data_IF_039720496450
#
_entry.id   IF_039720496450
#
_cell.length_a   1.000
_cell.length_b   1.000
_cell.length_c   1.000
_cell.angle_alpha   90.00
_cell.angle_beta   90.00
_cell.angle_gamma   90.00
#
_symmetry.space_group_name_H-M   'P 1'
#
loop_
_entity.id
_entity.type
_entity.pdbx_description
1 polymer ?
#
# COMPACT_ATOMS: atom_id res chain seq x y z
N UNK A 1 -6.60 -11.75 -29.48
CA UNK A 1 -8.10 -11.08 -28.99
C UNK A 1 -7.57 -10.49 -27.93
N UNK A 2 -7.37 -11.02 -26.78
CA UNK A 2 -7.38 -9.67 -25.15
C UNK A 2 -7.01 -8.37 -25.47
N UNK A 3 -5.86 -8.00 -26.56
CA UNK A 3 -5.62 -6.53 -26.41
C UNK A 3 -6.28 -6.29 -27.69
N UNK A 4 -7.37 -6.35 -28.31
CA UNK A 4 -8.58 -5.43 -28.94
C UNK A 4 -9.63 -5.49 -28.01
N UNK A 5 -9.68 -6.47 -27.30
CA UNK A 5 -10.88 -6.30 -26.32
C UNK A 5 -10.70 -5.20 -24.86
N UNK A 6 -9.17 -5.20 -24.69
CA UNK A 6 -9.26 -4.25 -23.78
C UNK A 6 -9.10 -2.70 -24.69
N UNK A 7 -8.61 -3.14 -26.01
CA UNK A 7 -8.50 -1.40 -26.39
C UNK A 7 -10.06 -0.94 -26.91
N UNK A 8 -10.84 -2.28 -27.17
CA UNK A 8 -12.44 -1.55 -27.29
C UNK A 8 -13.20 -0.84 -25.86
N UNK A 9 -13.25 -1.59 -24.86
CA UNK A 9 -13.26 -1.11 -23.41
C UNK A 9 -12.39 0.35 -23.12
N UNK A 10 -11.64 0.52 -23.08
CA UNK A 10 -11.12 1.82 -23.18
C UNK A 10 -11.61 2.82 -23.92
N UNK A 11 -11.87 2.56 -25.26
CA UNK A 11 -12.91 3.22 -26.13
C UNK A 11 -14.00 3.91 -25.58
N UNK A 12 -14.87 3.06 -24.91
CA UNK A 12 -16.17 2.89 -23.95
C UNK A 12 -15.62 3.70 -22.94
N UNK A 13 -14.59 3.70 -22.54
CA UNK A 13 -14.73 3.97 -20.81
C UNK A 13 -14.35 5.78 -21.27
N UNK A 14 -13.52 6.06 -22.09
CA UNK A 14 -13.37 7.53 -22.13
C UNK A 14 -14.60 7.79 -23.18
N UNK A 15 -15.35 7.60 -23.55
CA UNK A 15 -16.73 8.22 -24.63
C UNK A 15 -17.30 9.18 -23.98
N UNK A 16 -17.68 10.45 -24.26
CA UNK A 16 -18.49 11.40 -23.48
C UNK A 16 -19.34 10.52 -23.12
N UNK A 17 -20.31 10.90 -21.94
CA UNK A 17 -21.70 10.83 -21.35
C UNK A 17 -21.99 9.27 -21.26
N UNK A 18 -21.19 8.72 -21.07
CA UNK A 18 -20.70 7.17 -20.38
C UNK A 18 -21.61 7.38 -18.62
N UNK A 19 -22.54 6.48 -18.29
CA UNK A 19 -22.88 6.31 -17.01
C UNK A 19 -21.75 6.03 -16.10
N UNK A 20 -21.30 6.66 -15.12
CA UNK A 20 -20.15 5.93 -14.09
C UNK A 20 -20.40 4.81 -13.57
N UNK A 21 -21.33 4.39 -13.50
CA UNK A 21 -21.80 2.61 -13.28
C UNK A 21 -20.91 1.23 -14.37
N UNK A 22 -21.38 2.07 -15.73
CA UNK A 22 -20.56 1.40 -16.82
C UNK A 22 -19.14 1.89 -16.89
N UNK A 23 -18.57 3.04 -16.58
CA UNK A 23 -17.04 2.81 -17.09
C UNK A 23 -16.57 1.71 -15.40
N UNK A 24 -17.45 2.03 -13.97
CA UNK A 24 -17.01 0.82 -12.80
C UNK A 24 -16.72 -0.58 -13.48
N UNK A 25 -18.11 -1.19 -14.28
CA UNK A 25 -18.05 -2.18 -14.93
C UNK A 25 -17.01 -2.59 -15.81
N UNK A 26 -16.68 -1.45 -16.63
CA UNK A 26 -15.68 -1.72 -17.45
C UNK A 26 -14.13 -1.72 -16.67
N UNK A 27 -13.58 -1.43 -15.80
CA UNK A 27 -12.89 -1.28 -14.66
C UNK A 27 -12.71 -2.81 -14.25
N UNK A 28 -13.96 -3.14 -13.44
CA UNK A 28 -13.98 -4.38 -13.12
C UNK A 28 -13.50 -5.56 -14.12
N UNK A 29 -14.26 -5.43 -15.43
CA UNK A 29 -13.71 -6.69 -16.29
C UNK A 29 -12.28 -6.39 -16.74
N UNK A 30 -12.36 -5.11 -16.87
CA UNK A 30 -10.32 -5.35 -17.63
C UNK A 30 -9.19 -6.09 -16.36
N UNK A 31 -9.98 -5.66 -14.74
CA UNK A 31 -8.70 -6.16 -13.54
C UNK A 31 -9.14 -7.77 -13.50
N UNK A 32 -10.10 -8.28 -14.58
CA UNK A 32 -10.49 -9.65 -14.74
C UNK A 32 -9.30 -10.33 -15.75
N UNK A 33 -9.13 -9.71 -16.50
CA UNK A 33 -8.08 -10.28 -17.39
C UNK A 33 -7.01 -11.03 -16.99
N UNK A 34 -7.14 -12.24 -17.65
CA UNK A 34 -5.73 -13.00 -17.13
C UNK A 34 -4.85 -12.67 -17.68
N UNK A 35 -3.73 -12.51 -17.36
CA UNK A 35 -2.26 -11.92 -17.90
C UNK A 35 -1.01 -12.78 -17.93
N UNK A 36 -0.50 -13.56 -18.67
CA UNK A 36 0.39 -14.30 -18.43
C UNK A 36 1.90 -13.63 -18.79
N UNK A 37 2.92 -14.01 -18.86
CA UNK A 37 4.09 -13.84 -18.58
C UNK A 37 4.94 -12.93 -20.39
N UNK A 38 4.27 -14.08 -21.46
CA UNK A 38 4.11 -13.46 -22.61
C UNK A 38 3.41 -11.87 -23.01
N UNK A 39 2.44 -11.58 -22.30
CA UNK A 39 1.91 -10.42 -22.41
C UNK A 39 2.52 -9.40 -21.93
N UNK A 40 3.69 -9.20 -21.79
CA UNK A 40 4.02 -7.86 -21.12
C UNK A 40 3.67 -6.41 -21.49
N UNK A 41 3.68 -6.04 -23.07
CA UNK A 41 2.98 -4.70 -23.53
C UNK A 41 1.93 -4.96 -22.95
N UNK A 42 0.76 -6.08 -23.38
CA UNK A 42 -0.60 -5.68 -22.55
C UNK A 42 -0.96 -5.63 -21.48
N UNK A 43 0.55 -6.07 -20.30
CA UNK A 43 0.15 -5.26 -19.32
C UNK A 43 0.26 -4.04 -18.95
N UNK A 44 1.40 -3.77 -19.97
CA UNK A 44 2.09 -2.39 -19.55
C UNK A 44 0.87 -1.63 -20.43
N UNK A 45 -0.12 -1.65 -21.36
CA UNK A 45 -1.13 -1.11 -21.60
C UNK A 45 -2.22 -0.90 -20.82
N UNK A 46 -2.26 -1.69 -20.06
CA UNK A 46 -3.90 -2.15 -18.79
C UNK A 46 -3.25 -1.13 -17.77
N UNK A 47 -1.66 -1.22 -17.32
CA UNK A 47 -1.42 0.22 -16.06
C UNK A 47 -1.54 1.33 -16.88
N UNK A 48 -1.39 1.68 -18.06
CA UNK A 48 -1.47 3.24 -18.56
C UNK A 48 -3.05 3.37 -18.65
N UNK A 49 -3.72 2.53 -19.03
CA UNK A 49 -5.58 2.59 -19.25
C UNK A 49 -5.56 2.79 -17.47
N UNK A 50 -4.91 2.10 -16.58
CA UNK A 50 -6.05 2.44 -14.80
C UNK A 50 -5.22 3.36 -14.23
N UNK A 51 -3.88 4.17 -14.82
CA UNK A 51 -3.52 5.16 -14.28
C UNK A 51 -4.00 6.47 -15.06
N UNK A 52 -4.89 6.49 -16.59
CA UNK A 52 -4.80 7.52 -17.15
C UNK A 52 -6.37 7.91 -16.78
N UNK A 53 -7.22 6.55 -16.33
CA UNK A 53 -8.76 6.90 -15.79
C UNK A 53 -8.71 7.38 -13.87
N UNK A 54 -7.83 6.63 -13.30
CA UNK A 54 -7.03 7.06 -11.83
C UNK A 54 -7.10 8.69 -11.81
N UNK A 55 -6.39 9.15 -13.03
CA UNK A 55 -6.06 10.74 -12.72
C UNK A 55 -6.75 11.06 -12.92
N UNK A 56 -7.85 10.63 -13.98
CA UNK A 56 -9.51 11.47 -14.44
C UNK A 56 -10.69 11.58 -13.26
N UNK A 57 -10.64 10.41 -12.35
CA UNK A 57 -10.93 10.37 -11.02
C UNK A 57 -10.74 11.47 -10.01
N UNK A 58 -9.47 11.30 -9.51
CA UNK A 58 -8.58 12.15 -8.59
C UNK A 58 -8.98 13.78 -9.11
N UNK A 59 -8.80 14.08 -10.96
CA UNK A 59 -9.22 15.53 -11.10
C UNK A 59 -10.10 15.79 -10.86
N UNK A 60 -11.31 14.91 -11.19
CA UNK A 60 -12.88 15.80 -10.50
C UNK A 60 -13.00 15.63 -9.50
N UNK A 61 -12.00 15.20 -8.49
CA UNK A 61 -12.82 14.79 -7.12
C UNK A 61 -13.52 13.79 -6.94
N UNK A 62 -13.83 12.68 -8.02
CA UNK A 62 -14.77 11.68 -7.77
C UNK A 62 -14.38 11.06 -7.06
N UNK A 63 -13.35 10.80 -6.39
CA UNK A 63 -12.88 9.92 -5.20
C UNK A 63 -13.73 8.87 -4.27
N UNK A 64 -15.07 7.99 -5.54
CA UNK A 64 -15.59 6.90 -5.77
C UNK A 64 -14.50 6.28 -4.96
N UNK A 65 -14.71 5.36 -3.54
CA UNK A 65 -13.71 4.89 -3.18
C UNK A 65 -13.84 3.17 -3.71
N UNK A 66 -14.58 2.51 -4.12
CA UNK A 66 -15.14 1.60 -5.13
C UNK A 66 -14.30 1.77 -6.68
N UNK A 67 -14.71 2.74 -7.47
CA UNK A 67 -13.72 3.12 -8.49
C UNK A 67 -12.22 2.62 -8.24
N UNK A 68 -11.43 3.85 -7.48
CA UNK A 68 -10.65 3.74 -6.93
C UNK A 68 -9.45 2.51 -6.61
N UNK A 69 -10.92 2.03 -6.06
CA UNK A 69 -9.94 0.38 -5.25
C UNK A 69 -9.51 -1.10 -6.84
N UNK A 70 -10.65 -0.42 -7.59
CA UNK A 70 -10.75 -1.41 -8.80
C UNK A 70 -9.65 -1.04 -9.68
N UNK A 71 -9.48 0.19 -9.42
CA UNK A 71 -8.29 0.57 -10.68
C UNK A 71 -7.36 0.44 -9.79
N UNK A 72 -6.47 0.38 -8.84
CA UNK A 72 -5.45 -0.38 -7.97
C UNK A 72 -5.25 -1.94 -7.77
N UNK A 73 -6.19 -2.08 -7.81
CA UNK A 73 -6.29 -4.02 -7.60
C UNK A 73 -6.07 -4.06 -8.96
N UNK A 74 -6.48 -3.90 -10.51
CA UNK A 74 -6.52 -3.94 -11.44
C UNK A 74 -4.62 -3.28 -11.90
N UNK A 75 -3.87 -2.60 -11.67
CA UNK A 75 -2.36 -2.39 -11.69
C UNK A 75 -1.72 -3.19 -10.61
N UNK A 76 -2.48 -3.26 -9.38
CA UNK A 76 -1.55 -4.63 -8.68
C UNK A 76 -1.54 -5.79 -9.58
N UNK A 77 -2.59 -6.13 -9.98
CA UNK A 77 -2.50 -7.39 -10.97
C UNK A 77 -1.59 -7.52 -12.06
N UNK A 78 -2.08 -6.15 -13.18
CA UNK A 78 -0.94 -6.25 -14.08
C UNK A 78 0.58 -5.64 -13.99
N UNK A 79 0.68 -5.23 -12.80
CA UNK A 79 2.03 -4.78 -12.51
C UNK A 79 3.36 -6.03 -12.72
N UNK A 80 2.82 -7.07 -12.39
CA UNK A 80 4.13 -8.52 -12.25
C UNK A 80 3.99 -8.66 -14.09
N UNK A 81 3.86 -8.59 -14.58
CA UNK A 81 3.38 -8.74 -16.01
C UNK A 81 4.12 -8.06 -17.02
N UNK A 82 4.08 -6.31 -15.98
CA UNK A 82 4.36 -5.11 -17.19
C UNK A 82 6.35 -5.25 -17.07
N UNK A 83 7.08 -5.35 -18.38
CA UNK A 83 8.79 -5.37 -18.28
C UNK A 83 8.77 -3.84 -17.53
N UNK A 84 7.71 -2.83 -18.40
CA UNK A 84 8.46 -1.42 -18.25
C UNK A 84 7.24 -0.95 -17.24
N UNK A 85 6.75 -1.50 -15.90
CA UNK A 85 5.67 -1.54 -14.97
C UNK A 85 6.60 -0.33 -14.37
N UNK A 86 7.51 -0.07 -13.75
CA UNK A 86 8.30 0.87 -13.00
C UNK A 86 8.51 1.99 -13.63
N UNK A 87 8.78 2.32 -14.59
CA UNK A 87 8.76 3.90 -15.23
C UNK A 87 7.24 4.52 -15.20
N UNK A 88 6.40 3.52 -15.71
CA UNK A 88 4.49 4.03 -15.88
C UNK A 88 4.38 4.34 -14.42
N UNK A 89 4.19 3.54 -13.31
CA UNK A 89 3.85 3.78 -11.92
C UNK A 89 5.03 4.94 -11.50
N UNK A 90 6.20 5.53 -11.44
CA UNK A 90 6.98 6.30 -10.97
C UNK A 90 6.64 7.14 -11.37
N UNK A 91 5.82 7.81 -12.80
CA UNK A 91 5.11 8.85 -13.53
C UNK A 91 4.38 9.38 -12.23
N UNK A 92 3.36 8.30 -11.55
CA UNK A 92 2.04 8.27 -10.66
C UNK A 92 2.61 8.51 -9.65
N UNK A 93 3.51 8.20 -8.35
CA UNK A 93 4.10 8.45 -7.00
C UNK A 93 3.44 9.29 -6.56
N UNK A 94 3.19 10.73 -7.20
CA UNK A 94 2.74 11.44 -6.28
C UNK A 94 1.21 11.56 -5.73
N UNK A 95 0.30 11.11 -7.25
CA UNK A 95 -0.72 11.34 -7.39
C UNK A 95 -1.16 10.19 -6.04
N UNK A 96 -0.44 8.59 -6.47
CA UNK A 96 -0.73 7.90 -5.57
C UNK A 96 -0.72 7.90 -3.82
N UNK A 97 0.54 8.58 -3.57
CA UNK A 97 0.49 9.82 -1.70
C UNK A 97 -0.50 10.36 -1.79
N UNK A 98 -1.15 11.14 -2.99
CA UNK A 98 -2.06 12.42 -2.18
C UNK A 98 -3.40 11.18 -2.39
N UNK A 99 -3.72 9.99 -2.52
CA UNK A 99 -5.01 9.19 -2.69
C UNK A 99 -4.95 8.04 -1.53
N UNK A 100 -3.39 7.80 -1.04
CA UNK A 100 -3.36 7.21 -0.03
C UNK A 100 -4.14 7.76 1.38
N UNK A 101 -4.13 9.33 1.44
CA UNK A 101 -4.55 9.77 2.53
C UNK A 101 -6.06 10.40 2.41
N UNK A 102 -6.76 9.99 1.11
CA UNK A 102 -7.52 10.48 1.00
C UNK A 102 -9.04 9.60 0.76
N UNK A 103 -8.09 8.22 0.29
CA UNK A 103 -9.17 7.11 0.78
C UNK A 103 -9.17 6.19 1.77
N UNK A 104 -10.67 5.37 1.84
CA UNK A 104 -10.58 4.22 2.98
C UNK A 104 -9.33 3.64 3.23
N UNK A 105 -9.32 3.19 4.59
CA UNK A 105 -8.28 2.22 4.78
C UNK A 105 -8.12 0.62 3.74
N UNK A 106 -8.34 0.15 3.58
CA UNK A 106 -8.29 -0.77 2.27
C UNK A 106 -7.82 -0.91 0.89
N UNK A 107 -8.27 0.74 0.42
CA UNK A 107 -7.81 0.86 -0.81
C UNK A 107 -6.49 2.23 -0.23
N UNK A 108 -6.21 2.32 0.33
CA UNK A 108 -5.16 2.23 0.63
C UNK A 108 -4.23 2.02 1.23
N UNK A 109 -4.42 0.75 1.44
CA UNK A 109 -3.35 -0.23 2.22
C UNK A 109 -2.85 -1.31 0.51
N UNK A 110 -3.60 -0.64 -0.58
CA UNK A 110 -3.42 -1.17 -1.86
C UNK A 110 -2.59 -0.50 -2.41
N UNK A 111 -2.60 0.95 -2.30
CA UNK A 111 -2.06 2.31 -2.73
C UNK A 111 -0.75 1.75 -1.85
N UNK A 112 -0.54 1.77 -0.89
CA UNK A 112 0.45 1.44 -0.25
C UNK A 112 1.33 0.57 -0.57
N UNK A 113 0.87 -1.06 -0.96
CA UNK A 113 1.76 -2.00 -1.57
C UNK A 113 2.19 -1.51 -2.29
N UNK A 114 1.32 -0.92 -3.76
CA UNK A 114 2.20 -0.81 -5.16
C UNK A 114 3.13 0.22 -5.06
N UNK A 115 3.05 1.34 -3.97
CA UNK A 115 4.52 2.14 -3.72
C UNK A 115 5.37 1.39 -3.18
N UNK A 116 5.30 0.82 -1.85
CA UNK A 116 6.46 -0.38 -1.75
C UNK A 116 6.93 -1.42 -2.51
N UNK A 117 6.36 -1.70 -3.52
CA UNK A 117 6.75 -2.49 -4.65
C UNK A 117 7.57 -2.18 -5.48
N UNK A 118 7.30 -1.19 -6.16
CA UNK A 118 8.28 0.27 -6.98
C UNK A 118 9.49 0.72 -6.16
N UNK A 119 9.05 0.75 -5.20
CA UNK A 119 10.38 1.66 -4.25
C UNK A 119 11.22 0.87 -3.99
N UNK A 120 10.87 -0.23 -3.41
CA UNK A 120 11.60 -1.59 -3.10
C UNK A 120 12.70 -2.02 -4.40
N UNK A 121 11.80 -2.13 -5.34
CA UNK A 121 12.89 -3.29 -6.45
C UNK A 121 14.03 -1.64 -6.85
N UNK A 122 13.46 -0.60 -6.86
CA UNK A 122 14.67 0.80 -7.51
C UNK A 122 15.67 0.60 -6.16
N UNK A 123 15.74 0.29 -4.39
CA UNK A 123 16.14 0.76 -3.39
C UNK A 123 15.78 2.01 -3.21
N UNK A 124 14.72 2.94 -3.48
CA UNK A 124 14.11 4.17 -3.40
C UNK A 124 13.25 4.57 -2.24
N UNK A 125 12.97 3.62 -1.36
CA UNK A 125 11.51 3.65 -0.13
C UNK A 125 12.17 5.21 0.25
N UNK A 126 11.51 6.09 0.75
CA UNK A 126 11.16 7.72 1.03
C UNK A 126 10.75 6.98 2.07
N UNK A 127 11.50 8.65 3.31
CA UNK A 127 10.80 9.01 4.70
C UNK A 127 9.07 8.88 4.28
N UNK A 128 8.95 9.69 3.04
CA UNK A 128 6.93 9.52 2.64
C UNK A 128 6.47 8.61 2.68
N UNK A 129 7.22 7.30 2.35
CA UNK A 129 6.20 6.22 2.58
C UNK A 129 6.29 6.25 3.71
N UNK A 130 7.37 5.81 4.50
CA UNK A 130 7.09 5.45 6.00
C UNK A 130 6.13 6.41 6.80
N UNK A 131 6.15 7.35 6.96
CA UNK A 131 5.62 8.66 7.27
C UNK A 131 3.64 8.19 7.02
N UNK A 132 3.54 7.94 5.33
CA UNK A 132 1.93 7.46 4.97
C UNK A 132 1.76 6.00 5.99
N UNK A 133 2.95 4.81 6.10
CA UNK A 133 2.19 3.71 6.26
C UNK A 133 2.29 3.81 7.78
N UNK A 134 3.25 4.79 8.86
CA UNK A 134 2.70 4.33 10.09
C UNK A 134 1.56 5.37 10.26
N UNK A 135 1.02 6.38 10.04
CA UNK A 135 -0.27 6.76 9.98
C UNK A 135 -1.25 5.97 9.93
N UNK A 136 -1.07 5.23 9.00
CA UNK A 136 -2.13 4.18 8.54
C UNK A 136 -2.47 2.96 10.06
N UNK A 137 -1.62 2.61 10.79
CA UNK A 137 -1.31 2.35 12.29
C UNK A 137 -2.87 2.93 12.98
N UNK A 138 -2.51 3.77 13.20
CA UNK A 138 -3.64 4.83 13.76
C UNK A 138 -4.98 5.06 12.39
N UNK A 139 -5.45 4.80 11.79
CA UNK A 139 -6.73 4.34 10.83
C UNK A 139 -8.11 3.86 11.56
N UNK A 140 -8.85 4.39 11.79
CA UNK A 140 -9.83 3.88 12.20
C UNK A 140 -10.55 2.46 11.79
N UNK A 141 -10.33 3.06 10.42
CA UNK A 141 -10.50 1.76 9.21
C UNK A 141 -9.84 0.58 9.53
N UNK A 142 -8.93 0.45 10.19
CA UNK A 142 -7.81 -1.02 10.37
C UNK A 142 -8.57 -1.54 11.44
N UNK A 143 -9.97 -1.46 12.29
CA UNK A 143 -10.24 -2.50 13.18
C UNK A 143 -11.62 -3.02 12.20
N UNK A 144 -12.04 -2.62 11.65
CA UNK A 144 -13.31 -2.75 10.90
C UNK A 144 -12.91 -3.91 9.73
N UNK A 145 -11.54 -3.32 9.22
CA UNK A 145 -11.08 -3.94 7.95
C UNK A 145 -11.12 -5.39 8.05
N UNK A 146 -11.57 -6.05 6.54
CA UNK A 146 -10.93 -7.10 6.06
C UNK A 146 -9.90 -7.39 5.40
N UNK A 147 -8.67 -6.91 5.71
CA UNK A 147 -7.76 -6.63 5.36
C UNK A 147 -6.49 -6.91 6.07
N UNK A 148 -6.45 -7.27 7.31
CA UNK A 148 -5.51 -7.52 8.28
C UNK A 148 -4.35 -7.73 7.71
N UNK A 149 -4.83 -9.11 7.05
CA UNK A 149 -3.54 -10.06 6.80
C UNK A 149 -2.26 -9.06 5.75
N UNK A 150 -3.32 -8.65 4.56
CA UNK A 150 -2.11 -7.87 4.03
C UNK A 150 -1.58 -6.69 4.10
N UNK A 151 -2.47 -5.78 5.54
CA UNK A 151 -1.57 -4.93 6.32
C UNK A 151 -0.41 -5.33 6.89
N UNK A 152 -0.55 -6.09 7.71
CA UNK A 152 0.49 -6.78 8.69
C UNK A 152 1.63 -7.59 7.49
N UNK A 153 1.48 -7.76 6.58
CA UNK A 153 2.23 -8.27 5.13
C UNK A 153 3.02 -6.90 5.05
N UNK A 154 2.56 -6.12 4.58
CA UNK A 154 3.06 -4.79 4.08
C UNK A 154 3.74 -4.10 4.62
N UNK A 155 3.46 -4.19 6.55
CA UNK A 155 4.43 -3.85 7.59
C UNK A 155 5.43 -4.32 7.27
N UNK A 156 5.27 -5.97 7.91
CA UNK A 156 6.69 -6.80 7.80
C UNK A 156 7.30 -6.53 6.75
N UNK A 157 7.02 -6.71 5.53
CA UNK A 157 7.84 -6.56 4.57
C UNK A 157 8.78 -5.02 4.85
N UNK A 158 7.98 -4.16 4.42
CA UNK A 158 8.65 -2.65 5.04
C UNK A 158 9.76 -2.32 6.52
N UNK A 159 9.52 -3.10 7.15
CA UNK A 159 10.15 -3.06 8.62
C UNK A 159 11.46 -3.90 7.83
N UNK A 160 10.94 -5.05 7.43
CA UNK A 160 12.17 -5.80 7.19
C UNK A 160 13.50 -5.25 6.26
N UNK A 161 13.05 -4.02 4.94
CA UNK A 161 13.50 -3.18 3.98
C UNK A 161 13.82 -2.22 4.74
N UNK A 162 13.56 -1.49 6.10
CA UNK A 162 14.04 -0.66 6.50
C UNK A 162 15.54 -0.67 7.38
N UNK A 163 16.48 0.17 6.98
CA UNK A 163 17.64 0.36 7.56
C UNK A 163 17.65 1.18 8.43
N UNK A 164 16.47 2.09 8.99
CA UNK A 164 16.43 3.30 9.98
C UNK A 164 16.21 2.73 11.24
N UNK A 165 16.91 1.75 12.13
CA UNK A 165 16.39 0.95 13.30
C UNK A 165 15.60 1.82 14.46
N UNK A 166 16.17 3.06 14.17
CA UNK A 166 14.52 4.03 15.04
C UNK A 166 13.72 4.09 14.82
N UNK A 167 13.21 3.98 13.55
CA UNK A 167 11.91 4.40 12.81
C UNK A 167 11.14 2.74 13.14
N UNK A 168 12.12 1.63 12.88
CA UNK A 168 11.58 0.19 13.31
C UNK A 168 11.22 0.06 14.36
N UNK A 169 12.08 0.41 15.61
CA UNK A 169 11.38 0.82 16.74
C UNK A 169 10.14 1.58 17.28
N UNK A 170 9.50 2.65 16.52
CA UNK A 170 8.60 3.30 16.59
C UNK A 170 7.64 2.80 16.26
N UNK A 171 7.88 1.94 14.89
CA UNK A 171 6.78 1.27 14.31
C UNK A 171 6.47 -0.04 15.15
N UNK A 172 6.96 -0.81 15.95
CA UNK A 172 6.99 -2.11 16.51
C UNK A 172 5.74 -1.39 17.69
N UNK A 173 6.47 -0.19 18.45
CA UNK A 173 6.24 -0.01 19.51
C UNK A 173 4.89 0.63 19.49
N UNK A 174 4.26 1.12 18.26
CA UNK A 174 2.64 1.52 17.94
C UNK A 174 1.96 0.31 17.56
N UNK A 175 2.82 -0.72 16.68
CA UNK A 175 1.86 -2.13 16.51
C UNK A 175 1.03 -2.05 17.41
N UNK A 176 2.46 -2.32 18.73
CA UNK A 176 1.99 -3.45 20.23
C UNK A 176 0.96 -2.76 20.63
N UNK A 177 0.78 -1.07 20.71
CA UNK A 177 -0.22 -0.14 21.47
C UNK A 177 -1.47 -0.39 20.64
N UNK A 178 -1.36 -0.69 19.22
CA UNK A 178 -2.60 -0.59 18.53
C UNK A 178 -3.10 -2.42 18.59
N UNK A 179 -2.57 -3.04 19.15
CA UNK A 179 -2.97 -4.30 19.21
C UNK A 179 -3.64 -4.17 20.64
N UNK A 180 -3.33 -3.86 21.77
CA UNK A 180 -4.03 -3.64 23.08
C UNK A 180 -5.73 -3.56 22.36
N UNK A 181 -5.91 -2.92 21.47
CA UNK A 181 -7.18 -2.88 21.23
C UNK A 181 -7.83 -3.42 19.97
N UNK A 182 -7.46 -4.73 19.53
CA UNK A 182 -7.78 -4.90 18.66
C UNK A 182 -8.56 -6.91 18.51
N UNK A 183 -8.90 -7.58 17.85
CA UNK A 183 -9.13 -8.71 18.05
C UNK A 183 -8.10 -9.41 18.57
N UNK A 184 -8.28 -10.85 19.23
CA UNK A 184 -7.54 -11.52 19.63
C UNK A 184 -6.52 -12.08 18.29
N UNK A 185 -7.34 -12.34 16.94
CA UNK A 185 -6.54 -12.73 15.49
C UNK A 185 -5.67 -11.92 15.34
N UNK A 186 -5.75 -10.70 15.10
CA UNK A 186 -4.89 -9.44 14.88
C UNK A 186 -3.69 -9.52 15.98
N UNK A 187 -3.68 -9.11 16.91
CA UNK A 187 -2.91 -9.34 18.39
C UNK A 187 -1.36 -10.80 17.78
N UNK A 188 -2.15 -12.02 17.61
CA UNK A 188 -1.71 -12.54 17.57
C UNK A 188 -0.38 -12.52 16.03
N UNK A 189 -1.33 -12.22 15.00
CA UNK A 189 -0.67 -11.42 13.95
C UNK A 189 0.39 -10.48 14.07
N UNK A 190 -0.19 -9.29 14.41
CA UNK A 190 1.19 -8.37 15.39
C UNK A 190 2.53 -9.15 15.85
N UNK A 191 2.39 -9.77 16.78
CA UNK A 191 3.16 -10.46 17.88
C UNK A 191 4.14 -11.66 16.90
N UNK A 192 3.12 -12.25 16.12
CA UNK A 192 4.17 -13.12 15.09
C UNK A 192 4.74 -12.16 14.44
N UNK A 193 4.31 -10.92 13.68
CA UNK A 193 5.43 -10.13 12.70
C UNK A 193 6.46 -9.78 13.18
N UNK A 194 6.11 -8.93 14.57
CA UNK A 194 7.51 -8.26 15.74
C UNK A 194 8.46 -9.32 15.71
N UNK A 195 7.88 -10.41 16.04
CA UNK A 195 8.97 -12.12 16.51
C UNK A 195 10.00 -11.87 15.04
N UNK A 196 9.00 -12.15 14.16
CA UNK A 196 10.15 -12.34 12.94
C UNK A 196 11.43 -11.29 12.22
N UNK A 197 10.31 -9.65 12.67
CA UNK A 197 11.57 -8.47 12.49
C UNK A 197 12.77 -8.49 13.82
N UNK A 198 12.08 -8.81 14.54
CA UNK A 198 12.86 -8.60 15.55
C UNK A 198 14.30 -10.27 15.45
N UNK A 199 14.10 -11.71 14.67
CA UNK A 199 14.95 -12.33 14.12
C UNK A 199 15.66 -11.42 13.33
N UNK A 200 15.39 -10.62 12.52
CA UNK A 200 15.88 -10.48 11.38
C UNK A 200 16.89 -9.16 11.44
N UNK A 201 16.41 -8.59 12.50
CA UNK A 201 17.24 -7.27 13.11
C UNK A 201 17.96 -7.33 15.15
N UNK A 202 18.66 -8.33 14.97
CA UNK A 202 18.96 -8.30 16.31
C UNK A 202 18.89 -7.40 17.19
N UNK A 203 19.52 -6.02 17.07
CA UNK A 203 19.66 -4.68 17.43
C UNK A 203 18.36 -4.27 18.14
N UNK A 204 17.26 -4.83 17.73
CA UNK A 204 15.68 -4.94 18.76
C UNK A 204 15.63 -5.18 19.59
N UNK A 205 16.39 -6.47 20.04
CA UNK A 205 16.56 -7.48 21.28
C UNK A 205 17.04 -6.81 22.40
N UNK A 206 17.91 -5.93 22.23
CA UNK A 206 18.68 -4.77 22.86
C UNK A 206 17.31 -3.87 23.50
N UNK A 207 16.70 -3.82 23.01
CA UNK A 207 15.22 -2.91 22.97
C UNK A 207 14.22 -3.33 23.97
N UNK A 208 13.95 -4.31 24.62
CA UNK A 208 13.15 -5.51 25.27
C UNK A 208 14.25 -5.65 26.19
N UNK A 209 15.46 -5.55 26.36
CA UNK A 209 16.56 -5.59 27.87
C UNK A 209 16.84 -4.52 27.98
N UNK A 210 16.91 -3.35 27.67
CA UNK A 210 16.80 -2.08 28.02
C UNK A 210 15.74 -1.49 28.80
N UNK A 211 15.13 -1.70 30.07
CA UNK A 211 14.55 -1.55 31.21
C UNK A 211 15.57 0.21 31.33
N UNK A 212 15.04 1.08 31.38
CA UNK A 212 15.79 2.43 32.17
C UNK A 212 15.63 3.78 31.07
N UNK A 213 14.30 4.35 31.67
CA UNK A 213 13.89 5.77 31.85
C UNK A 213 15.11 5.79 32.44
N UNK A 214 16.06 6.88 31.59
CA UNK A 214 17.14 7.57 32.51
C UNK A 214 16.48 8.13 33.71
N UNK A 215 17.57 7.51 35.57
CA UNK A 215 16.78 8.03 36.23
C UNK A 215 17.58 9.43 35.98
N UNK A 216 16.29 10.13 36.03
CA UNK A 216 17.22 11.71 36.32
C UNK A 216 17.09 11.43 37.75
N UNK A 217 19.01 11.66 38.05
CA UNK A 217 19.31 11.69 39.28
C UNK A 217 18.82 13.06 39.37
N UNK A 218 18.14 13.48 40.51
CA UNK A 218 17.76 14.70 41.32
C UNK A 218 18.73 14.24 41.97
N UNK A 219 19.57 15.54 41.96
CA UNK A 219 20.90 15.97 41.29
C UNK A 219 20.45 16.83 43.60
N UNK A 220 21.05 15.78 44.59
CA UNK A 220 21.09 16.45 45.73
C UNK A 220 21.69 18.03 45.48
N UNK A 221 21.24 19.21 45.93
CA UNK A 221 21.14 20.45 46.08
C UNK A 221 19.95 20.88 46.79
N UNK A 222 19.32 21.27 47.95
CA UNK A 222 20.23 21.96 49.04
C UNK A 222 19.40 21.26 50.70
#
# INVERSE_FOLDING_TARGET
>A
MKAVVSCEVERLMFRPNINPKAQYYAVCFLSQVMLSHDEADLAAKLITIYFSFFRACVKKKDIESKMLSALLSGVNRAYPYAGSGDEKVKEQLDTLFKVVHLVKFNTAVQALMLLFQVMDSQQSISDRYYVALYRKLLDPGLSSSSRHSMFLNLLYKSLKADIVVRRVKAFVKRLLQVSAEQSASFTCGALFLVSEVMKSKPALKILLLEDGIPHVKWLHTT
#
